data_IF_404864377632
#
_entry.id   IF_404864377632
#
_cell.length_a   1.000
_cell.length_b   1.000
_cell.length_c   1.000
_cell.angle_alpha   90.00
_cell.angle_beta   90.00
_cell.angle_gamma   90.00
#
_symmetry.space_group_name_H-M   'P 1'
#
loop_
_entity.id
_entity.type
_entity.pdbx_description
1 polymer ?
#
# COMPACT_ATOMS: atom_id res chain seq x y z
N UNK A 1 -4.57 -62.40 60.89
CA UNK A 1 -3.14 -61.88 61.15
C UNK A 1 -3.85 -60.68 60.63
N UNK A 2 -3.83 -59.62 61.67
CA UNK A 2 -4.09 -57.95 61.25
C UNK A 2 -2.49 -57.17 60.66
N UNK A 3 -2.98 -56.82 59.32
CA UNK A 3 -1.85 -56.08 58.95
C UNK A 3 -1.79 -54.74 59.55
N UNK A 4 -0.50 -54.46 60.29
CA UNK A 4 -0.14 -53.59 60.60
C UNK A 4 0.21 -52.44 59.97
N UNK A 5 -1.16 -51.22 59.25
CA UNK A 5 -0.50 -49.65 58.95
C UNK A 5 0.28 -49.32 59.83
N UNK A 6 1.24 -49.05 58.76
CA UNK A 6 2.25 -48.01 59.21
C UNK A 6 1.76 -46.34 59.40
N UNK A 7 1.35 -45.47 60.20
CA UNK A 7 1.22 -44.36 60.36
C UNK A 7 1.77 -43.46 60.20
N UNK A 8 2.28 -42.34 59.21
CA UNK A 8 2.91 -41.49 59.32
C UNK A 8 3.00 -40.67 60.66
N UNK A 9 4.05 -40.40 60.77
CA UNK A 9 4.51 -39.87 62.10
C UNK A 9 4.21 -38.26 61.74
N UNK A 10 3.77 -37.31 62.98
CA UNK A 10 2.89 -35.66 62.60
C UNK A 10 4.14 -34.63 62.10
N UNK A 11 5.51 -35.08 61.77
CA UNK A 11 6.65 -34.31 61.72
C UNK A 11 7.12 -34.52 60.72
N UNK A 12 7.11 -36.03 60.20
CA UNK A 12 7.44 -36.00 58.51
C UNK A 12 6.40 -35.67 57.43
N UNK A 13 4.94 -35.45 58.27
CA UNK A 13 3.93 -35.00 57.30
C UNK A 13 4.65 -33.66 57.66
N UNK A 14 4.53 -32.96 58.03
CA UNK A 14 5.42 -31.49 58.82
C UNK A 14 6.43 -31.04 57.28
N UNK A 15 7.17 -31.77 57.37
CA UNK A 15 8.56 -31.66 56.89
C UNK A 15 7.88 -31.67 55.27
N UNK A 16 6.94 -32.88 54.85
CA UNK A 16 7.07 -33.00 53.60
C UNK A 16 6.11 -32.06 52.89
N UNK A 17 5.05 -31.10 54.00
CA UNK A 17 4.25 -30.23 53.54
C UNK A 17 5.19 -28.89 53.47
N UNK A 18 6.92 -28.64 54.50
CA UNK A 18 7.55 -27.44 53.83
C UNK A 18 8.54 -27.83 52.87
N UNK A 19 8.61 -28.92 52.56
CA UNK A 19 9.45 -29.42 51.51
C UNK A 19 8.59 -29.03 49.85
N UNK A 20 7.26 -29.10 49.88
CA UNK A 20 6.29 -29.36 48.80
C UNK A 20 6.04 -27.62 48.29
N UNK A 21 6.22 -26.67 49.84
CA UNK A 21 5.94 -25.53 49.75
C UNK A 21 7.57 -24.80 48.50
N UNK A 22 8.33 -25.17 49.38
CA UNK A 22 9.39 -24.77 48.47
C UNK A 22 9.48 -25.61 47.31
N UNK A 23 9.15 -26.58 46.57
CA UNK A 23 9.20 -27.05 45.23
C UNK A 23 8.58 -26.31 44.41
N UNK A 24 7.07 -25.83 45.04
CA UNK A 24 6.06 -25.17 44.20
C UNK A 24 6.48 -23.87 43.74
N UNK A 25 7.23 -23.11 45.09
CA UNK A 25 7.84 -21.78 44.52
C UNK A 25 8.83 -21.69 43.48
N UNK A 26 9.80 -22.97 43.66
CA UNK A 26 10.70 -23.02 41.96
C UNK A 26 9.99 -22.93 40.70
N UNK A 27 8.80 -24.24 41.36
CA UNK A 27 7.73 -24.53 39.74
C UNK A 27 7.03 -23.20 39.41
N UNK A 28 6.74 -22.63 39.95
CA UNK A 28 6.04 -20.97 39.63
C UNK A 28 7.28 -20.48 38.83
N UNK A 29 8.19 -20.17 39.80
CA UNK A 29 9.30 -19.56 38.71
C UNK A 29 9.97 -19.85 37.37
N UNK A 30 9.80 -21.37 37.35
CA UNK A 30 10.10 -21.85 35.89
C UNK A 30 8.79 -20.99 34.86
N UNK A 31 8.20 -22.15 35.70
CA UNK A 31 6.62 -21.18 34.66
C UNK A 31 6.43 -20.07 34.34
N UNK A 32 6.90 -19.18 35.19
CA UNK A 32 6.83 -17.69 34.77
C UNK A 32 7.91 -16.67 33.89
N UNK A 33 8.83 -17.64 33.80
CA UNK A 33 10.08 -17.51 33.60
C UNK A 33 9.72 -18.36 31.55
N UNK A 34 9.24 -19.23 31.48
CA UNK A 34 8.68 -20.03 30.12
C UNK A 34 7.68 -19.39 29.62
N UNK A 35 6.71 -18.63 30.18
CA UNK A 35 5.49 -17.63 30.05
C UNK A 35 6.09 -16.42 29.15
N UNK A 36 6.79 -15.34 30.28
CA UNK A 36 7.96 -14.81 29.45
C UNK A 36 8.45 -14.85 28.08
N UNK A 37 9.45 -16.08 28.13
CA UNK A 37 9.70 -17.08 26.98
C UNK A 37 8.95 -16.56 26.01
N UNK A 38 8.00 -17.22 25.97
CA UNK A 38 6.94 -17.65 24.76
C UNK A 38 6.47 -16.45 24.80
N UNK A 39 5.87 -15.56 25.19
CA UNK A 39 5.68 -13.86 25.38
C UNK A 39 6.40 -13.56 23.55
N UNK A 40 7.99 -13.11 24.43
CA UNK A 40 9.04 -12.57 23.75
C UNK A 40 9.25 -13.16 22.22
N UNK A 41 9.49 -14.57 22.25
CA UNK A 41 9.24 -15.11 20.74
C UNK A 41 7.93 -14.73 20.53
N UNK A 42 6.69 -14.80 20.60
CA UNK A 42 5.62 -14.36 19.39
C UNK A 42 5.70 -13.16 19.27
N UNK A 43 5.65 -12.16 20.25
CA UNK A 43 6.18 -11.08 19.65
C UNK A 43 7.22 -10.81 18.64
N UNK A 44 8.09 -11.18 19.03
CA UNK A 44 9.20 -11.25 17.54
C UNK A 44 8.83 -11.75 16.60
N UNK A 45 8.35 -13.01 16.45
CA UNK A 45 7.52 -13.38 15.48
C UNK A 45 6.61 -12.98 14.78
N UNK A 46 5.96 -12.46 15.39
CA UNK A 46 4.72 -11.24 14.69
C UNK A 46 5.38 -10.10 14.44
N UNK A 47 6.21 -9.55 14.57
CA UNK A 47 6.57 -8.68 14.38
C UNK A 47 7.86 -8.93 12.79
N UNK A 48 8.15 -10.36 12.46
CA UNK A 48 8.80 -10.65 11.68
C UNK A 48 8.18 -11.48 10.67
N UNK A 49 6.75 -11.51 10.23
CA UNK A 49 5.90 -11.97 9.81
C UNK A 49 5.15 -10.95 9.34
N UNK A 50 5.18 -9.59 10.22
CA UNK A 50 3.92 -8.24 9.66
C UNK A 50 5.44 -7.69 8.69
N UNK A 51 6.47 -7.47 8.61
CA UNK A 51 7.66 -6.98 7.75
C UNK A 51 7.67 -7.66 6.35
N UNK A 52 7.81 -9.47 6.64
CA UNK A 52 7.96 -10.57 5.37
C UNK A 52 6.60 -9.79 4.46
N UNK A 53 5.11 -9.53 5.24
CA UNK A 53 4.21 -9.58 4.56
C UNK A 53 4.23 -8.49 3.89
N UNK A 54 4.87 -7.20 4.75
CA UNK A 54 4.92 -5.39 3.98
C UNK A 54 5.59 -5.40 2.16
N UNK A 55 6.79 -6.46 2.92
CA UNK A 55 7.72 -6.72 1.71
C UNK A 55 7.40 -7.55 0.47
N UNK A 56 6.14 -8.65 1.03
CA UNK A 56 5.65 -9.14 -0.19
C UNK A 56 4.24 -7.78 -0.88
N UNK A 57 4.18 -7.05 -0.04
CA UNK A 57 2.56 -6.09 -0.51
C UNK A 57 3.90 -5.19 -1.72
N UNK A 58 4.76 -4.62 -1.47
CA UNK A 58 5.96 -4.01 -2.37
C UNK A 58 5.83 -4.69 -3.36
N UNK A 59 6.49 -5.46 -3.30
CA UNK A 59 6.64 -6.44 -4.55
C UNK A 59 5.71 -6.45 -5.30
N UNK A 60 4.02 -6.82 -4.88
CA UNK A 60 3.20 -6.86 -5.66
C UNK A 60 2.90 -5.69 -5.95
N UNK A 61 2.91 -4.54 -5.42
CA UNK A 61 2.88 -3.26 -5.80
C UNK A 61 3.61 -2.64 -7.15
N UNK A 62 4.95 -3.06 -7.16
CA UNK A 62 5.33 -2.54 -8.26
C UNK A 62 5.72 -4.06 -9.21
N UNK A 63 5.14 -5.36 -9.12
CA UNK A 63 4.96 -6.09 -10.07
C UNK A 63 3.46 -5.97 -10.94
N UNK A 64 3.07 -5.50 -10.36
CA UNK A 64 0.84 -5.35 -10.61
C UNK A 64 1.26 -3.75 -11.38
N UNK A 65 2.35 -2.91 -11.43
CA UNK A 65 2.32 -1.58 -11.35
C UNK A 65 2.10 -1.80 -13.11
N UNK A 66 1.23 -0.18 -13.64
CA UNK A 66 1.83 -0.04 -15.21
C UNK A 66 3.51 0.38 -15.61
N UNK A 67 4.45 0.28 -14.64
CA UNK A 67 5.79 0.73 -15.25
C UNK A 67 5.50 2.23 -15.24
N UNK A 68 4.79 2.99 -14.93
CA UNK A 68 5.06 3.98 -14.95
C UNK A 68 5.53 4.45 -13.52
N UNK A 69 6.68 4.26 -12.82
CA UNK A 69 7.37 4.39 -11.20
C UNK A 69 8.26 5.99 -11.35
N UNK A 70 7.96 6.61 -10.51
CA UNK A 70 8.55 7.59 -9.94
C UNK A 70 9.46 7.83 -8.84
N UNK A 71 10.97 7.56 -8.81
CA UNK A 71 11.34 7.68 -8.37
C UNK A 71 12.18 9.04 -7.52
N UNK A 72 12.27 8.93 -6.49
CA UNK A 72 12.81 10.31 -5.99
C UNK A 72 13.54 10.08 -4.68
N UNK A 73 14.80 10.38 -5.27
CA UNK A 73 15.94 10.03 -4.20
C UNK A 73 16.56 11.80 -3.43
N UNK A 74 16.58 11.86 -2.43
CA UNK A 74 16.73 13.21 -1.33
C UNK A 74 16.07 13.14 0.07
N UNK A 75 15.40 13.97 0.38
CA UNK A 75 15.24 14.29 1.44
C UNK A 75 13.69 13.62 1.77
N UNK A 76 13.35 13.12 0.67
CA UNK A 76 11.84 12.12 1.41
C UNK A 76 12.12 11.15 0.16
N UNK A 77 12.76 9.99 0.46
CA UNK A 77 13.11 8.84 -0.52
C UNK A 77 11.40 8.30 -0.68
N UNK A 78 11.59 7.92 -1.91
CA UNK A 78 9.72 7.40 -2.75
C UNK A 78 9.92 6.87 -3.78
N UNK A 79 8.97 6.10 -3.83
CA UNK A 79 8.28 5.42 -4.95
C UNK A 79 7.31 5.59 -5.69
N UNK A 80 6.10 6.30 -6.41
CA UNK A 80 5.10 6.12 -6.58
C UNK A 80 4.88 5.80 -8.20
N UNK A 81 3.96 4.45 -7.80
CA UNK A 81 3.39 4.25 -8.92
C UNK A 81 1.78 4.68 -9.26
N UNK A 82 1.94 5.12 -10.65
CA UNK A 82 0.58 6.02 -10.96
C UNK A 82 -0.41 5.25 -11.06
N UNK A 83 -0.33 3.85 -11.70
CA UNK A 83 -1.55 3.08 -11.69
C UNK A 83 -0.59 1.17 -11.52
N UNK A 84 -1.68 0.76 -9.81
CA UNK A 84 -1.22 -0.66 -10.17
C UNK A 84 -2.56 -1.10 -9.37
N UNK A 85 -2.71 -2.68 -9.86
CA UNK A 85 -4.25 -3.42 -9.31
C UNK A 85 -3.56 -3.97 -7.93
N UNK A 86 -2.43 -3.75 -7.63
CA UNK A 86 -3.02 -4.26 -6.16
C UNK A 86 -3.26 -2.91 -5.07
N UNK A 87 -4.44 -3.18 -4.59
CA UNK A 87 -4.85 -2.15 -3.89
C UNK A 87 -5.49 -2.95 -2.83
N UNK A 88 -5.21 -2.68 -1.15
CA UNK A 88 -5.56 -3.19 0.02
C UNK A 88 -6.95 -2.86 0.43
N UNK A 89 -7.37 -1.87 -0.48
CA UNK A 89 -8.36 -0.85 -0.30
C UNK A 89 -9.59 -0.91 -1.54
N UNK A 90 -9.52 -1.83 -2.11
CA UNK A 90 -10.32 -2.54 -2.71
C UNK A 90 -10.56 -1.22 -4.04
N UNK A 91 -9.89 -0.74 -4.85
CA UNK A 91 -9.43 0.32 -5.93
C UNK A 91 -9.52 -0.39 -6.90
N UNK A 92 -9.82 -0.73 -8.15
CA UNK A 92 -9.88 -1.02 -9.31
C UNK A 92 -8.40 -0.97 -10.20
N UNK A 93 -7.55 0.06 -9.96
CA UNK A 93 -6.98 0.97 -10.15
C UNK A 93 -6.42 1.62 -8.78
N UNK A 94 -5.24 1.73 -8.49
CA UNK A 94 -4.77 2.52 -7.54
C UNK A 94 -3.46 3.33 -7.45
N UNK A 95 -3.38 4.56 -7.29
CA UNK A 95 -2.22 4.87 -7.09
C UNK A 95 -1.52 4.62 -5.93
N UNK A 96 0.12 4.22 -6.13
CA UNK A 96 0.55 3.80 -4.82
C UNK A 96 1.82 4.65 -4.66
N UNK A 97 2.23 5.04 -3.26
CA UNK A 97 2.79 5.47 -2.93
C UNK A 97 3.91 4.89 -1.68
N UNK A 98 5.12 4.51 -1.77
CA UNK A 98 6.06 4.21 -0.62
C UNK A 98 7.03 5.23 -0.15
N UNK A 99 7.02 5.35 1.07
CA UNK A 99 8.36 6.55 1.39
C UNK A 99 8.47 6.43 2.66
N UNK A 100 9.76 7.25 3.00
CA UNK A 100 10.36 6.59 4.11
C UNK A 100 10.28 8.55 5.21
N UNK A 101 9.14 8.25 6.13
CA UNK A 101 8.78 9.54 7.18
C UNK A 101 10.46 9.13 8.14
N UNK A 102 10.87 10.70 7.66
CA UNK A 102 12.68 11.23 8.24
C UNK A 102 12.31 11.48 10.18
N UNK A 103 11.37 12.09 10.63
CA UNK A 103 10.75 12.34 11.59
C UNK A 103 10.69 10.83 12.57
N UNK A 104 9.90 9.92 12.10
CA UNK A 104 9.80 8.67 12.77
C UNK A 104 10.64 7.16 12.37
N UNK A 105 11.62 7.74 11.39
CA UNK A 105 12.48 6.64 10.62
C UNK A 105 11.19 5.25 10.10
N UNK A 106 9.95 5.86 9.72
CA UNK A 106 8.83 5.06 9.90
C UNK A 106 8.62 4.59 7.88
N UNK A 107 8.45 3.84 7.57
CA UNK A 107 7.86 3.34 6.10
C UNK A 107 6.44 3.50 6.21
N UNK A 108 6.15 3.97 5.37
CA UNK A 108 4.90 4.60 4.65
C UNK A 108 4.14 3.50 3.85
N UNK A 109 2.76 3.58 3.19
CA UNK A 109 2.14 3.15 2.14
C UNK A 109 1.22 4.26 2.11
N UNK A 110 1.02 4.73 1.28
CA UNK A 110 -0.13 5.68 0.60
C UNK A 110 -0.93 5.16 -0.35
N UNK A 111 -2.17 4.74 -0.29
CA UNK A 111 -2.72 4.58 -1.28
C UNK A 111 -4.43 5.75 -1.88
N UNK A 112 -4.37 5.37 -2.60
CA UNK A 112 -5.24 6.26 -3.27
C UNK A 112 -5.86 6.86 -4.87
N UNK A 113 -6.92 7.40 -5.50
CA UNK A 113 -6.90 7.83 -6.44
C UNK A 113 -6.81 9.51 -6.57
N UNK A 114 -5.77 9.27 -7.23
CA UNK A 114 -5.38 10.92 -8.54
C UNK A 114 -5.02 12.11 -7.02
N UNK A 115 -4.10 11.64 -6.17
CA UNK A 115 -3.66 12.23 -5.46
C UNK A 115 -2.16 12.60 -5.95
N UNK A 116 -1.89 13.68 -4.76
CA UNK A 116 -0.91 14.73 -4.79
C UNK A 116 0.57 14.45 -3.97
N UNK A 117 1.55 14.70 -3.74
CA UNK A 117 2.25 14.61 -2.30
C UNK A 117 2.89 16.12 -2.14
N UNK A 118 3.06 16.68 -1.70
CA UNK A 118 2.65 15.78 -0.52
C UNK A 118 1.08 16.06 -0.11
N UNK A 119 0.15 15.23 0.49
CA UNK A 119 -1.26 15.39 0.73
C UNK A 119 -1.64 16.61 1.39
N UNK A 120 -2.85 16.93 0.92
CA UNK A 120 -3.59 17.85 1.43
C UNK A 120 -4.69 17.73 2.14
N UNK A 121 -5.42 18.04 3.29
CA UNK A 121 -6.39 17.72 3.72
C UNK A 121 -7.78 17.74 3.29
N UNK A 122 -7.85 17.39 2.04
CA UNK A 122 -9.30 17.42 0.97
C UNK A 122 -9.31 16.07 0.43
N UNK A 123 -7.69 15.51 0.20
CA UNK A 123 -7.23 14.30 -0.42
C UNK A 123 -7.80 13.34 0.62
N UNK A 124 -8.50 12.40 -0.37
CA UNK A 124 -9.24 11.16 0.49
C UNK A 124 -7.97 9.79 0.02
N UNK A 125 -6.78 9.51 0.58
CA UNK A 125 -6.20 8.71 0.65
C UNK A 125 -6.00 7.79 2.21
N UNK A 126 -5.74 6.59 1.98
CA UNK A 126 -5.37 6.03 2.81
C UNK A 126 -3.78 5.47 3.35
N UNK A 127 -3.65 5.67 4.34
CA UNK A 127 -2.18 6.01 4.91
C UNK A 127 -1.87 4.69 5.60
N UNK A 128 -1.17 3.68 4.98
CA UNK A 128 -0.57 2.45 6.09
C UNK A 128 0.62 2.98 6.34
N UNK A 129 0.58 2.65 8.11
CA UNK A 129 2.00 2.73 8.59
C UNK A 129 2.51 1.78 8.56
N UNK A 130 3.47 1.31 7.96
CA UNK A 130 4.38 -0.14 7.34
C UNK A 130 5.07 -0.93 8.97
N UNK A 131 6.24 -0.10 9.07
CA UNK A 131 7.20 -0.37 10.17
C UNK A 131 7.95 1.04 10.07
N UNK A 132 8.29 1.14 11.26
CA UNK A 132 9.58 1.54 12.37
C UNK A 132 10.58 1.28 12.09
N UNK A 133 11.92 2.45 12.61
CA UNK A 133 13.42 2.00 12.12
C UNK A 133 13.80 1.46 10.96
N UNK A 134 13.46 2.42 9.53
CA UNK A 134 14.18 2.21 8.42
C UNK A 134 15.62 2.41 8.50
N UNK A 135 16.17 1.95 8.08
CA UNK A 135 17.65 1.57 8.04
C UNK A 135 18.31 2.38 6.87
N UNK A 136 17.51 1.44 6.01
CA UNK A 136 17.73 1.44 4.27
C UNK A 136 16.10 1.18 3.09
N UNK A 137 16.09 2.34 2.74
CA UNK A 137 14.76 2.28 1.09
C UNK A 137 15.70 2.82 0.35
N UNK A 138 16.17 2.07 -0.33
CA UNK A 138 16.77 2.15 -1.91
C UNK A 138 16.01 1.63 -3.01
N UNK A 139 15.67 2.15 -4.06
CA UNK A 139 15.13 1.61 -5.38
C UNK A 139 15.66 2.11 -6.14
N UNK A 140 16.18 1.18 -6.96
CA UNK A 140 17.40 1.50 -8.19
C UNK A 140 16.50 0.92 -9.29
N UNK A 141 16.32 2.15 -10.69
CA UNK A 141 15.63 1.15 -11.91
C UNK A 141 16.59 1.25 -13.13
N UNK A 142 16.67 0.55 -13.74
CA UNK A 142 17.54 0.37 -14.63
C UNK A 142 17.00 0.00 -16.21
N UNK A 143 16.49 0.47 -17.06
CA UNK A 143 15.76 0.08 -18.16
C UNK A 143 14.49 -0.65 -17.70
N UNK A 144 14.29 -1.73 -18.02
CA UNK A 144 13.17 -2.90 -17.49
C UNK A 144 13.31 -3.60 -16.13
N UNK A 145 14.60 -3.18 -15.29
CA UNK A 145 14.67 -3.83 -13.90
C UNK A 145 14.50 -2.63 -12.94
N UNK A 146 14.11 -3.30 -11.80
CA UNK A 146 13.68 -2.59 -10.65
C UNK A 146 14.76 -3.31 -9.24
N UNK A 147 16.03 -2.69 -8.77
CA UNK A 147 16.44 -3.51 -7.72
C UNK A 147 15.76 -2.61 -6.45
N UNK A 148 15.01 -3.60 -5.44
CA UNK A 148 14.49 -3.13 -4.23
C UNK A 148 15.38 -3.38 -3.09
N UNK A 149 16.17 -2.55 -2.17
CA UNK A 149 16.68 -2.83 -1.00
C UNK A 149 15.90 -2.51 0.08
N UNK A 150 15.37 -2.73 0.92
CA UNK A 150 14.38 -2.78 2.07
C UNK A 150 15.46 -3.10 3.95
N UNK A 151 15.52 -2.06 4.64
CA UNK A 151 16.70 -2.39 5.97
C UNK A 151 15.70 -1.90 7.08
N UNK A 152 15.88 -2.74 7.69
CA UNK A 152 15.64 -2.44 9.45
C UNK A 152 16.23 -2.18 10.59
N UNK A 153 16.83 -1.31 11.01
CA UNK A 153 17.78 -1.27 12.20
C UNK A 153 17.73 -2.44 12.78
N UNK A 154 16.54 -3.31 13.56
CA UNK A 154 16.84 -4.38 14.54
C UNK A 154 16.90 -5.69 13.50
N UNK A 155 16.71 -6.00 12.28
CA UNK A 155 17.03 -6.59 11.37
C UNK A 155 18.77 -6.71 10.78
N UNK A 156 19.35 -8.09 10.63
CA UNK A 156 21.02 -8.19 10.42
C UNK A 156 20.90 -7.94 8.25
N UNK A 157 19.75 -8.37 8.15
CA UNK A 157 20.14 -8.51 6.58
C UNK A 157 18.92 -7.61 6.15
N UNK A 158 19.13 -6.68 4.87
CA UNK A 158 17.95 -6.06 4.35
C UNK A 158 17.53 -7.27 3.20
N UNK A 159 16.29 -7.01 3.08
CA UNK A 159 15.37 -7.31 2.01
C UNK A 159 15.79 -7.13 0.99
N UNK A 160 16.60 -7.79 -0.34
CA UNK A 160 16.79 -7.02 -1.60
C UNK A 160 16.46 -7.96 -2.61
N UNK A 161 15.43 -7.44 -3.65
CA UNK A 161 14.82 -8.12 -4.76
C UNK A 161 14.96 -7.34 -6.08
N UNK A 162 15.04 -8.34 -7.11
CA UNK A 162 15.18 -7.65 -8.52
C UNK A 162 14.06 -8.06 -8.92
N UNK A 163 13.17 -7.14 -9.91
CA UNK A 163 11.88 -7.13 -10.62
C UNK A 163 12.75 -6.83 -12.24
N UNK A 164 12.28 -7.87 -12.79
CA UNK A 164 12.47 -8.04 -14.49
C UNK A 164 10.93 -7.98 -15.18
N UNK A 165 11.60 -7.36 -16.44
CA UNK A 165 10.16 -7.11 -17.76
C UNK A 165 9.19 -6.05 -16.69
N UNK A 166 9.44 -5.37 -16.16
CA UNK A 166 8.76 -3.76 -15.96
C UNK A 166 9.31 -2.40 -16.38
N UNK A 167 8.19 -2.48 -18.25
CA UNK A 167 8.32 -1.69 -19.13
C UNK A 167 7.86 -0.48 -18.96
N UNK A 168 8.74 0.80 -19.08
CA UNK A 168 8.09 2.07 -19.02
C UNK A 168 7.11 1.98 -20.06
N UNK A 169 6.07 2.80 -19.88
CA UNK A 169 4.89 3.17 -20.88
C UNK A 169 5.13 4.13 -21.80
N UNK A 170 5.22 3.72 -23.45
CA UNK A 170 5.65 4.50 -24.47
C UNK A 170 4.96 6.14 -23.95
N UNK A 171 5.60 7.18 -23.88
CA UNK A 171 5.17 8.70 -23.64
C UNK A 171 3.71 8.94 -24.83
N UNK A 172 2.71 9.52 -24.64
CA UNK A 172 1.86 9.75 -25.62
C UNK A 172 2.10 10.30 -26.70
N UNK A 173 2.11 10.30 -27.45
CA UNK A 173 2.25 10.92 -28.86
C UNK A 173 2.19 12.44 -28.74
N UNK A 174 2.68 13.44 -28.96
CA UNK A 174 2.24 14.59 -29.33
C UNK A 174 0.64 15.04 -30.11
N UNK A 175 -0.70 14.85 -29.66
CA UNK A 175 -1.27 14.97 -30.26
C UNK A 175 -1.34 16.36 -31.15
N UNK A 176 -0.66 16.79 -32.42
CA UNK A 176 -0.46 17.14 -33.57
C UNK A 176 -1.56 18.29 -33.62
N UNK A 177 -1.47 19.23 -33.26
CA UNK A 177 -2.31 20.67 -32.80
C UNK A 177 -2.68 20.81 -33.98
N UNK A 178 -4.27 21.01 -34.05
CA UNK A 178 -4.89 21.08 -35.48
C UNK A 178 -4.52 22.77 -36.08
N UNK A 179 -3.72 22.85 -37.33
CA UNK A 179 -3.50 24.18 -37.68
C UNK A 179 -5.33 24.89 -38.13
N UNK A 180 -5.25 25.93 -37.13
CA UNK A 180 -6.38 26.69 -37.11
C UNK A 180 -6.76 26.73 -38.97
N UNK A 181 -8.03 26.17 -38.71
CA UNK A 181 -8.60 26.49 -40.33
C UNK A 181 -8.33 28.14 -40.89
N UNK A 182 -7.62 28.37 -41.68
CA UNK A 182 -7.66 29.52 -42.18
C UNK A 182 -8.82 30.23 -42.33
N UNK A 183 -9.63 30.98 -41.58
CA UNK A 183 -11.33 31.80 -42.02
C UNK A 183 -10.54 32.14 -43.29
N UNK A 184 -11.47 31.88 -44.28
CA UNK A 184 -11.82 32.44 -45.67
C UNK A 184 -12.40 33.70 -45.18
N UNK A 185 -12.05 34.70 -46.21
CA UNK A 185 -12.31 36.28 -45.97
C UNK A 185 -13.92 36.17 -46.65
N UNK A 186 -14.95 37.06 -46.27
CA UNK A 186 -15.98 36.82 -46.52
C UNK A 186 -16.54 37.10 -48.12
N UNK A 187 -16.78 36.43 -48.66
CA UNK A 187 -17.20 37.06 -49.88
C UNK A 187 -18.09 37.80 -49.83
N UNK A 188 -17.54 39.44 -50.38
CA UNK A 188 -19.18 40.75 -50.51
C UNK A 188 -20.45 39.93 -51.96
N UNK A 189 -21.16 39.68 -51.80
CA UNK A 189 -22.50 39.26 -52.12
C UNK A 189 -23.16 40.80 -52.31
N UNK A 190 -23.60 41.47 -53.29
CA UNK A 190 -23.99 42.70 -53.36
C UNK A 190 -25.88 42.35 -53.12
N UNK A 191 -26.63 43.07 -52.79
CA UNK A 191 -27.95 43.44 -52.81
C UNK A 191 -28.51 43.17 -54.57
N UNK A 192 -29.44 42.66 -54.41
CA UNK A 192 -30.50 43.04 -55.42
C UNK A 192 -31.37 42.58 -55.42
N UNK A 193 -32.52 43.30 -54.64
CA UNK A 193 -33.79 42.76 -54.89
C UNK A 193 -35.05 42.35 -56.14
N UNK A 194 -35.45 41.98 -56.52
CA UNK A 194 -36.95 41.95 -57.06
C UNK A 194 -37.83 41.20 -56.66
N UNK A 195 -39.07 41.53 -56.87
CA UNK A 195 -40.89 41.48 -56.23
C UNK A 195 -41.33 40.10 -57.20
N UNK A 196 -42.10 39.32 -56.38
CA UNK A 196 -43.03 38.22 -56.45
C UNK A 196 -44.04 38.58 -57.57
N UNK A 197 -45.05 37.60 -58.16
CA UNK A 197 -46.25 37.16 -57.66
C UNK A 197 -46.46 35.80 -58.04
N UNK A 198 -47.05 34.99 -56.52
CA UNK A 198 -47.91 34.64 -56.72
C UNK A 198 -48.34 32.59 -57.33
N UNK A 199 -49.70 32.52 -56.64
CA UNK A 199 -50.27 31.08 -55.81
C UNK A 199 -49.64 29.65 -56.41
N UNK A 200 -50.08 28.82 -55.23
CA UNK A 200 -51.27 28.35 -55.25
C UNK A 200 -51.55 27.25 -53.77
N UNK A 201 -52.65 27.68 -52.81
CA UNK A 201 -52.66 26.84 -51.74
C UNK A 201 -52.44 25.38 -51.49
N UNK A 202 -53.22 24.87 -50.25
CA UNK A 202 -53.31 23.89 -49.59
C UNK A 202 -52.89 22.91 -48.61
N UNK A 203 -53.28 23.58 -47.20
CA UNK A 203 -53.64 21.95 -46.38
C UNK A 203 -52.46 21.34 -45.95
N UNK A 204 -52.75 20.81 -44.61
CA UNK A 204 -51.70 19.78 -43.87
C UNK A 204 -51.68 19.67 -42.57
N UNK A 205 -52.79 19.43 -41.80
CA UNK A 205 -52.40 19.39 -40.12
C UNK A 205 -51.78 18.68 -39.70
N UNK A 206 -51.62 18.74 -38.33
CA UNK A 206 -50.66 17.80 -37.32
C UNK A 206 -50.28 16.79 -36.94
N UNK A 207 -49.14 17.06 -35.75
CA UNK A 207 -49.03 16.21 -34.87
C UNK A 207 -47.37 15.94 -34.33
N UNK A 208 -46.69 16.34 -33.54
CA UNK A 208 -46.03 15.64 -32.37
C UNK A 208 -46.86 14.63 -31.76
N UNK A 209 -46.33 13.87 -30.74
CA UNK A 209 -45.09 13.02 -30.49
C UNK A 209 -45.46 11.68 -30.20
N UNK A 210 -44.36 10.87 -30.10
CA UNK A 210 -43.48 10.19 -29.37
C UNK A 210 -42.01 10.13 -29.01
#
# INVERSE_FOLDING_TARGET
>A
MAKRRAAFTLIEVLISTVLLSIALIGLYSVLDTQRRAVHNIKENLDKSVDYDRAIMVLYNDILQSDGNITLRKGERDRICMEATTNSLYELGIARVCWLVLKDEDTLIRIEGNNYKLPVGMEQNVEVDKIFKGVNLFDITRQKDKILVAVGQINKKEPYTFLLQGIKIPPKPKPKKKKKPKKKQPPKKGADNNNTTPDKNSTEGLENLPQ
#
